data_IF_502225774371
#
_entry.id   IF_502225774371
#
_cell.length_a   1.000
_cell.length_b   1.000
_cell.length_c   1.000
_cell.angle_alpha   90.00
_cell.angle_beta   90.00
_cell.angle_gamma   90.00
#
_symmetry.space_group_name_H-M   'P 1'
#
loop_
_entity.id
_entity.type
_entity.pdbx_description
1 polymer ?
#
# COMPACT_ATOMS: atom_id res chain seq x y z
N UNK A 1 4.19 -0.13 -10.83
CA UNK A 1 2.93 0.03 -10.15
C UNK A 1 1.84 0.86 -10.62
N UNK A 2 0.68 0.23 -10.89
CA UNK A 2 -0.05 1.00 -11.02
C UNK A 2 -1.32 1.60 -9.92
N UNK A 3 -2.25 2.28 -9.70
CA UNK A 3 -2.89 2.83 -8.92
C UNK A 3 -3.95 2.93 -9.61
N UNK A 4 -5.50 2.46 -9.42
CA UNK A 4 -6.70 2.92 -9.66
C UNK A 4 -8.11 2.88 -8.93
N UNK A 5 -8.70 4.20 -8.67
CA UNK A 5 -9.29 4.43 -8.37
C UNK A 5 -10.56 4.42 -8.18
N UNK A 6 -11.32 3.30 -7.41
CA UNK A 6 -12.52 3.18 -7.50
C UNK A 6 -13.52 3.62 -7.02
N UNK A 7 -14.83 3.55 -7.06
CA UNK A 7 -15.73 4.16 -6.12
C UNK A 7 -15.70 4.51 -4.64
N UNK A 8 -15.88 2.90 -4.45
CA UNK A 8 -15.39 2.62 -3.07
C UNK A 8 -14.25 2.43 -2.33
N UNK A 9 -13.08 1.74 -3.30
CA UNK A 9 -12.01 1.32 -3.15
C UNK A 9 -10.52 1.94 -3.87
N UNK A 10 -9.63 1.71 -3.39
CA UNK A 10 -8.53 1.94 -4.23
C UNK A 10 -7.37 0.39 -4.61
N UNK A 11 -7.08 0.28 -6.04
CA UNK A 11 -6.16 -1.10 -6.38
C UNK A 11 -5.12 -0.33 -7.05
N UNK A 12 -4.46 -1.24 -6.62
CA UNK A 12 -2.65 -1.33 -6.40
C UNK A 12 -2.55 -2.47 -7.27
N UNK A 13 -2.25 -2.52 -8.57
CA UNK A 13 -1.82 -3.15 -9.85
C UNK A 13 -0.21 -3.42 -9.57
N UNK A 14 0.60 -4.80 -9.71
CA UNK A 14 1.72 -4.80 -10.13
C UNK A 14 1.84 -4.87 -11.30
N UNK A 15 2.90 -4.12 -12.03
CA UNK A 15 3.09 -4.47 -13.02
C UNK A 15 4.65 -5.02 -13.54
N UNK A 16 5.36 -5.34 -12.65
CA UNK A 16 6.36 -5.55 -13.21
C UNK A 16 7.15 -7.04 -11.94
N UNK A 17 7.96 -7.73 -12.00
CA UNK A 17 8.18 -8.66 -10.91
C UNK A 17 9.37 -8.00 -9.75
N UNK A 18 9.56 -6.89 -10.10
CA UNK A 18 9.90 -6.00 -8.47
C UNK A 18 9.23 -5.44 -7.52
N UNK A 19 7.49 -5.24 -8.56
CA UNK A 19 6.17 -4.90 -7.82
C UNK A 19 5.76 -6.36 -7.07
N UNK A 20 6.03 -7.63 -8.29
CA UNK A 20 4.93 -8.57 -7.10
C UNK A 20 6.26 -8.58 -5.80
N UNK A 21 7.53 -8.71 -5.95
CA UNK A 21 8.47 -8.78 -5.05
C UNK A 21 8.01 -8.15 -3.76
N UNK A 22 7.88 -6.96 -4.63
CA UNK A 22 8.25 -5.78 -3.26
C UNK A 22 6.63 -5.94 -2.12
N UNK A 23 5.52 -6.09 -2.78
CA UNK A 23 4.31 -6.88 -2.08
C UNK A 23 4.27 -8.04 -1.48
N UNK A 24 5.10 -8.57 -1.60
CA UNK A 24 5.48 -9.98 -0.70
C UNK A 24 6.30 -10.43 0.05
N UNK A 25 7.61 -9.24 -0.44
CA UNK A 25 8.60 -9.26 0.77
C UNK A 25 8.15 -7.91 1.61
N UNK A 26 7.75 -7.16 1.20
CA UNK A 26 7.97 -6.00 2.01
C UNK A 26 6.40 -5.78 3.19
N UNK A 27 5.47 -6.19 2.08
CA UNK A 27 3.74 -5.50 2.64
C UNK A 27 3.40 -7.33 2.81
N UNK A 28 4.00 -8.77 2.67
CA UNK A 28 4.11 -9.61 3.43
C UNK A 28 1.89 -10.10 2.28
N UNK A 29 1.97 -10.06 1.29
CA UNK A 29 0.59 -10.00 0.65
C UNK A 29 1.39 -11.12 -0.23
N UNK A 30 1.04 -12.30 0.34
CA UNK A 30 1.89 -13.87 -0.46
C UNK A 30 -0.04 -14.08 -1.04
N UNK A 31 -0.54 -14.17 -0.41
CA UNK A 31 -1.53 -14.87 -0.75
C UNK A 31 -3.12 -14.11 -1.16
N UNK A 32 -4.10 -14.97 -1.54
CA UNK A 32 -4.98 -14.17 -1.65
C UNK A 32 -6.02 -13.93 -0.96
N UNK A 33 -6.29 -12.96 -0.26
CA UNK A 33 -6.93 -12.44 0.99
C UNK A 33 -6.17 -11.63 2.12
N UNK A 34 -4.80 -11.83 1.99
CA UNK A 34 -3.65 -12.03 2.66
C UNK A 34 -4.00 -9.83 2.70
N UNK A 35 -3.50 -9.48 4.24
CA UNK A 35 -4.23 -8.17 4.17
C UNK A 35 -3.20 -7.23 4.81
N UNK A 36 -2.92 -6.41 4.75
CA UNK A 36 -2.42 -4.86 5.02
C UNK A 36 -2.97 -4.31 5.88
N UNK A 37 -2.53 -2.96 6.82
CA UNK A 37 -2.93 -2.23 6.80
C UNK A 37 -2.54 -0.48 6.11
N UNK A 38 -3.93 0.31 6.13
CA UNK A 38 -3.20 1.48 5.61
C UNK A 38 -3.81 2.33 6.60
N UNK A 39 -2.62 3.51 6.59
CA UNK A 39 -2.99 4.37 7.65
C UNK A 39 -3.21 6.27 7.14
N UNK A 40 -3.95 6.79 7.47
CA UNK A 40 -3.70 8.28 7.14
C UNK A 40 -2.62 8.75 7.70
N UNK A 41 -1.75 9.37 6.98
CA UNK A 41 -0.57 9.70 7.90
C UNK A 41 -0.64 11.66 7.94
N UNK A 42 -0.40 12.45 8.95
CA UNK A 42 -0.65 13.95 8.21
C UNK A 42 0.22 14.68 7.68
N UNK A 43 0.86 15.45 7.45
CA UNK A 43 1.92 15.90 6.32
C UNK A 43 2.95 16.18 6.98
N UNK A 44 3.79 16.19 6.77
CA UNK A 44 5.18 16.38 7.65
C UNK A 44 6.18 17.40 6.99
N UNK A 45 6.06 18.72 7.93
CA UNK A 45 6.89 19.86 7.68
C UNK A 45 6.77 19.93 5.62
N UNK A 46 8.24 20.40 5.18
CA UNK A 46 7.98 20.93 4.05
C UNK A 46 7.74 19.82 2.71
N UNK A 47 7.94 18.67 3.33
CA UNK A 47 8.22 17.84 2.01
C UNK A 47 6.40 17.87 1.43
N UNK A 48 5.95 17.33 2.33
CA UNK A 48 4.45 16.87 1.96
C UNK A 48 3.60 17.92 2.36
N UNK A 49 2.86 19.06 1.18
CA UNK A 49 1.53 19.68 1.57
C UNK A 49 0.67 18.96 2.07
N UNK A 50 0.51 17.59 1.71
CA UNK A 50 -1.10 17.30 2.32
C UNK A 50 -0.78 15.70 2.69
N UNK A 51 -1.69 15.62 3.47
CA UNK A 51 -1.32 14.04 4.31
C UNK A 51 -1.62 12.85 3.60
N UNK A 52 -0.80 11.79 3.90
CA UNK A 52 -0.65 10.77 2.87
C UNK A 52 -1.02 9.39 3.23
N UNK A 53 -1.08 8.16 2.69
CA UNK A 53 -1.74 7.47 2.90
C UNK A 53 -0.11 6.34 3.18
N UNK A 54 -0.49 5.87 3.90
CA UNK A 54 1.16 4.47 4.15
C UNK A 54 0.31 3.27 4.21
N UNK A 55 1.27 2.29 3.64
CA UNK A 55 0.35 1.09 4.02
C UNK A 55 1.17 0.65 4.26
N UNK A 56 1.26 -0.46 5.17
CA UNK A 56 2.60 -1.62 6.12
C UNK A 56 1.89 -2.84 6.30
N UNK A 57 2.84 -3.51 6.72
CA UNK A 57 2.00 -4.90 6.43
C UNK A 57 1.46 -5.30 8.29
N UNK A 58 0.59 -6.11 7.96
CA UNK A 58 -0.32 -6.47 8.80
C UNK A 58 0.80 -7.29 9.89
N UNK A 59 0.29 -6.58 11.34
CA UNK A 59 1.04 -7.57 12.39
C UNK A 59 0.46 -8.50 12.40
N UNK A 60 0.86 -10.08 13.10
CA UNK A 60 0.11 -11.11 13.26
C UNK A 60 -0.12 -11.30 14.51
N UNK A 61 -1.04 -11.51 14.65
CA UNK A 61 -1.79 -11.65 16.48
C UNK A 61 -0.66 -12.90 17.04
#
# INVERSE_FOLDING_TARGET
MRMLLMKTSIQIIPDTDQDEAYLEAILKLNNAGDKADAIRVPPMGLQYSWAYLEIRPRAKA
#
